data_IF_466721333107
#
_entry.id   IF_466721333107
#
_cell.length_a   1.000
_cell.length_b   1.000
_cell.length_c   1.000
_cell.angle_alpha   90.00
_cell.angle_beta   90.00
_cell.angle_gamma   90.00
#
_symmetry.space_group_name_H-M   'P 1'
#
loop_
_entity.id
_entity.type
_entity.pdbx_description
1 polymer ?
#
# COMPACT_ATOMS: atom_id res chain seq x y z
N UNK A 1 -1.47 14.05 4.12
CA UNK A 1 -2.95 13.88 3.11
C UNK A 1 -1.97 14.11 2.01
N UNK A 2 -0.23 13.93 1.57
CA UNK A 2 0.50 14.32 0.52
C UNK A 2 0.81 13.06 -0.60
N UNK A 3 0.28 11.64 -0.56
CA UNK A 3 0.40 10.81 -1.38
C UNK A 3 -0.85 10.87 -2.06
N UNK A 4 -0.69 10.39 -3.75
CA UNK A 4 -1.25 10.51 -4.43
C UNK A 4 -2.33 9.05 -4.43
N UNK A 5 -1.49 8.22 -4.25
CA UNK A 5 -2.46 6.83 -4.17
C UNK A 5 -1.95 6.62 -2.89
N UNK A 6 -2.77 5.44 -2.42
CA UNK A 6 -2.59 4.31 -1.26
C UNK A 6 -2.69 2.93 -1.76
N UNK A 7 -1.66 2.19 -1.28
CA UNK A 7 -1.53 0.81 -1.46
C UNK A 7 -1.66 0.08 -0.24
N UNK A 8 -2.45 -1.01 -0.50
CA UNK A 8 -3.08 -2.27 0.66
C UNK A 8 -2.90 -3.71 -0.50
N UNK A 9 -2.09 -4.35 0.63
CA UNK A 9 -2.53 -6.30 -0.19
C UNK A 9 -4.11 -6.42 0.08
N UNK A 10 -4.14 -7.25 -1.15
CA UNK A 10 -5.66 -7.78 -0.55
C UNK A 10 -5.88 -8.59 0.56
N UNK A 11 -5.23 -8.77 1.33
CA UNK A 11 -5.62 -9.98 2.47
C UNK A 11 -5.98 -8.53 3.53
N UNK A 12 -5.21 -7.53 3.68
CA UNK A 12 -5.68 -6.42 4.53
C UNK A 12 -6.96 -5.87 4.25
N UNK A 13 -7.35 -5.99 2.79
CA UNK A 13 -9.09 -5.56 2.21
C UNK A 13 -10.23 -6.88 3.26
N UNK A 14 -9.57 -7.82 2.93
CA UNK A 14 -10.34 -8.77 3.76
C UNK A 14 -10.29 -9.05 5.38
N UNK A 15 -9.35 -8.74 5.81
CA UNK A 15 -9.27 -8.62 7.44
C UNK A 15 -10.12 -7.26 8.06
N UNK A 16 -9.68 -6.66 7.55
CA UNK A 16 -10.01 -5.00 8.00
C UNK A 16 -10.78 -4.03 7.51
N UNK A 17 -11.37 -4.57 6.59
CA UNK A 17 -12.25 -3.68 5.63
C UNK A 17 -11.87 -2.35 5.58
N UNK A 18 -11.21 -1.50 5.46
CA UNK A 18 -10.73 -0.28 5.11
C UNK A 18 -10.89 0.94 4.11
N UNK A 19 -11.65 1.73 4.91
CA UNK A 19 -12.44 3.18 4.01
C UNK A 19 -11.26 3.40 3.21
N UNK A 20 -10.09 3.56 3.98
CA UNK A 20 -9.03 4.48 2.99
C UNK A 20 -9.44 5.96 2.56
N UNK A 21 -9.98 6.59 3.63
CA UNK A 21 -10.58 8.04 3.19
C UNK A 21 -9.98 8.98 4.02
N UNK A 22 -9.15 10.38 3.36
CA UNK A 22 -8.61 11.39 4.88
C UNK A 22 -10.10 11.63 5.37
N UNK A 23 -9.85 11.44 7.02
CA UNK A 23 -10.51 11.82 8.05
C UNK A 23 -11.17 13.54 8.39
N UNK A 24 -9.73 13.89 8.14
CA UNK A 24 -9.62 15.27 8.47
C UNK A 24 -10.50 16.13 7.25
N UNK A 25 -11.46 16.76 7.54
CA UNK A 25 -11.99 18.02 6.12
C UNK A 25 -11.22 18.79 5.58
N UNK A 26 -10.17 19.50 6.61
CA UNK A 26 -9.32 20.14 6.43
C UNK A 26 -8.01 19.96 5.71
N UNK A 27 -7.83 18.45 5.87
CA UNK A 27 -6.94 18.12 4.65
C UNK A 27 -7.42 17.50 3.54
N UNK A 28 -8.90 17.57 3.63
CA UNK A 28 -9.43 17.33 2.19
C UNK A 28 -9.08 18.35 1.44
N UNK A 29 -9.42 19.54 2.22
CA UNK A 29 -9.67 20.75 1.33
C UNK A 29 -8.05 21.39 1.21
N UNK A 30 -7.40 21.37 1.36
CA UNK A 30 -6.21 21.50 1.25
C UNK A 30 -5.27 20.47 -0.15
N UNK A 31 -6.28 19.22 -0.26
CA UNK A 31 -5.27 18.56 -1.55
C UNK A 31 -6.60 19.18 -2.50
N UNK A 32 -7.78 20.16 -2.66
CA UNK A 32 -8.59 20.36 -3.55
C UNK A 32 -7.96 22.06 -3.85
N UNK A 33 -7.66 22.75 -3.06
CA UNK A 33 -6.82 23.99 -2.91
C UNK A 33 -5.60 23.52 -4.12
N UNK A 34 -5.25 22.64 -3.83
CA UNK A 34 -3.37 22.07 -4.27
C UNK A 34 -3.79 21.72 -6.20
N UNK A 35 -4.85 21.60 -6.68
CA UNK A 35 -5.55 21.05 -7.66
C UNK A 35 -5.60 19.39 -7.31
N UNK A 36 -5.29 19.01 -7.00
CA UNK A 36 -5.63 16.97 -6.07
C UNK A 36 -6.74 16.96 -6.34
N UNK A 37 -6.87 15.34 -6.39
CA UNK A 37 -8.64 15.05 -5.76
C UNK A 37 -8.69 14.76 -4.68
N UNK A 38 -9.38 15.49 -3.88
CA UNK A 38 -10.32 15.20 -2.69
C UNK A 38 -9.75 13.75 -1.61
N UNK A 39 -9.28 12.67 -1.92
CA UNK A 39 -8.47 11.51 -1.92
C UNK A 39 -7.53 10.98 -2.85
N UNK A 40 -6.65 10.46 -2.19
CA UNK A 40 -5.67 9.42 -2.90
C UNK A 40 -5.99 8.16 -3.78
N UNK A 41 -6.01 8.39 -4.52
CA UNK A 41 -6.54 6.67 -5.10
C UNK A 41 -6.13 5.83 -4.93
N UNK A 42 -6.94 4.19 -4.56
CA UNK A 42 -7.00 3.08 -3.91
C UNK A 42 -6.60 2.21 -4.77
N UNK A 43 -5.07 1.82 -4.17
CA UNK A 43 -4.33 0.59 -5.12
C UNK A 43 -4.73 -0.78 -4.05
N UNK A 44 -5.13 -2.00 -4.84
CA UNK A 44 -4.36 -2.91 -4.23
C UNK A 44 -4.31 -4.44 -5.32
N UNK A 45 -3.35 -5.33 -4.83
CA UNK A 45 -2.76 -6.26 -5.45
C UNK A 45 -3.56 -7.34 -5.18
N UNK A 46 -3.89 -8.41 -5.60
CA UNK A 46 -4.69 -9.42 -5.29
C UNK A 46 -3.39 -10.66 -6.26
N UNK A 47 -3.83 -12.17 -5.89
CA UNK A 47 -3.19 -13.27 -6.10
C UNK A 47 -4.29 -14.30 -6.44
N UNK A 48 -5.09 -14.07 -5.41
CA UNK A 48 -6.83 -15.16 -5.12
C UNK A 48 -7.85 -14.47 -6.25
N UNK A 49 -7.80 -12.79 -6.24
CA UNK A 49 -8.59 -12.84 -6.66
C UNK A 49 -10.25 -12.80 -5.64
N UNK A 50 -9.85 -12.96 -4.85
CA UNK A 50 -10.87 -12.99 -3.56
C UNK A 50 -11.12 -12.10 -2.61
N UNK A 51 -11.92 -10.69 -3.79
CA UNK A 51 -11.93 -9.35 -3.30
C UNK A 51 -13.91 -9.25 -3.27
N UNK A 52 -14.09 -9.03 -2.59
CA UNK A 52 -15.76 -8.43 -2.40
C UNK A 52 -16.36 -7.11 -2.92
N UNK A 53 -16.59 -7.37 -4.10
CA UNK A 53 -17.03 -5.63 -4.51
C UNK A 53 -18.33 -4.51 -3.42
N UNK A 54 -18.35 -5.28 -2.27
CA UNK A 54 -19.13 -5.05 -1.70
C UNK A 54 -18.19 -4.35 -0.56
N UNK A 55 -17.26 -4.64 0.01
CA UNK A 55 -16.49 -4.12 0.52
C UNK A 55 -15.89 -2.49 0.89
N UNK A 56 -15.87 -1.84 1.97
CA UNK A 56 -15.40 -0.43 1.85
C UNK A 56 -14.56 0.05 1.37
N UNK A 57 -13.33 -0.63 0.77
CA UNK A 57 -12.45 0.05 -0.18
C UNK A 57 -13.10 0.23 -1.50
N UNK A 58 -14.26 -0.54 -1.96
CA UNK A 58 -14.43 -0.26 -3.58
C UNK A 58 -15.74 0.34 -3.26
N UNK A 59 -16.34 0.33 -2.10
CA UNK A 59 -17.96 0.74 -2.02
C UNK A 59 -17.99 2.52 -1.59
N UNK A 60 -17.07 2.89 -0.53
CA UNK A 60 -16.63 4.19 -0.06
C UNK A 60 -15.97 4.79 -0.68
N UNK A 61 -16.31 6.35 -1.05
CA UNK A 61 -15.28 7.48 -2.11
C UNK A 61 -15.77 7.12 -3.24
N UNK A 62 -15.42 8.09 -3.95
CA UNK A 62 -15.41 8.39 -5.13
C UNK A 62 -14.11 8.27 -6.13
N UNK A 63 -13.18 8.24 -5.81
CA UNK A 63 -11.19 8.24 -6.06
C UNK A 63 -11.18 7.13 -6.92
N UNK A 64 -10.42 7.37 -7.67
CA UNK A 64 -9.83 5.90 -8.48
C UNK A 64 -9.64 4.54 -7.61
N UNK A 65 -10.12 3.53 -8.17
CA UNK A 65 -9.86 2.39 -7.42
C UNK A 65 -9.34 1.45 -8.81
N UNK A 66 -7.83 1.00 -7.91
CA UNK A 66 -7.07 -0.15 -9.26
C UNK A 66 -6.90 -0.97 -8.47
N UNK A 67 -7.19 -2.43 -8.84
CA UNK A 67 -6.76 -3.50 -8.73
C UNK A 67 -5.59 -4.10 -10.05
N UNK A 68 -4.56 -4.63 -9.21
CA UNK A 68 -3.41 -5.33 -9.66
C UNK A 68 -3.63 -6.99 -9.51
N UNK A 69 -3.63 -7.42 -10.64
CA UNK A 69 -3.52 -8.71 -10.78
C UNK A 69 -2.90 -9.46 -11.94
N UNK A 70 -2.32 -11.56 -11.76
CA UNK A 70 -2.04 -11.66 -12.81
C UNK A 70 -2.65 -11.51 -14.00
N UNK A 71 -2.41 -11.58 -15.41
CA UNK A 71 -2.56 -11.46 -16.38
C UNK A 71 -4.24 -12.47 -17.06
N UNK A 72 -3.45 -13.93 -16.44
CA UNK A 72 -4.77 -14.66 -16.93
C UNK A 72 -5.55 -14.37 -15.92
N UNK A 73 -5.92 -13.66 -14.88
CA UNK A 73 -6.59 -13.40 -13.83
C UNK A 73 -7.59 -12.10 -13.76
N UNK A 74 -7.15 -11.54 -14.70
CA UNK A 74 -8.04 -10.46 -15.19
C UNK A 74 -8.88 -10.46 -15.69
N UNK A 75 -9.33 -11.26 -16.42
CA UNK A 75 -10.63 -11.34 -17.03
C UNK A 75 -11.91 -11.55 -15.99
N UNK A 76 -11.31 -12.41 -15.28
CA UNK A 76 -11.98 -13.03 -13.85
C UNK A 76 -12.39 -11.86 -13.10
N UNK A 77 -11.48 -11.12 -12.67
CA UNK A 77 -11.08 -10.17 -12.14
C UNK A 77 -12.43 -8.82 -12.18
N UNK A 78 -12.19 -9.04 -13.98
CA UNK A 78 -13.67 -7.61 -14.11
C UNK A 78 -14.58 -8.05 -14.63
N UNK A 79 -15.12 -9.59 -14.58
CA UNK A 79 -16.25 -9.72 -14.11
C UNK A 79 -17.06 -9.99 -13.33
N UNK A 80 -15.34 -9.98 -11.85
CA UNK A 80 -16.24 -10.37 -10.27
C UNK A 80 -16.89 -8.44 -9.55
N UNK A 81 -15.78 -7.34 -10.85
CA UNK A 81 -15.76 -6.13 -9.66
C UNK A 81 -16.29 -5.18 -10.31
N UNK A 82 -16.85 -5.71 -11.85
CA UNK A 82 -17.85 -4.50 -12.60
C UNK A 82 -17.03 -3.22 -13.15
N UNK A 83 -17.85 -2.17 -12.31
CA UNK A 83 -17.09 -0.99 -12.29
C UNK A 83 -16.66 -0.26 -11.06
N UNK A 84 -16.65 -1.48 -10.42
CA UNK A 84 -16.24 -1.23 -8.74
C UNK A 84 -14.55 -0.87 -8.93
N UNK A 85 -13.95 -1.01 -9.58
CA UNK A 85 -12.44 -0.91 -10.11
C UNK A 85 -12.15 -0.73 -11.19
N UNK A 86 -11.33 -0.11 -11.55
CA UNK A 86 -9.93 -0.89 -13.10
C UNK A 86 -9.17 -1.83 -12.60
N UNK A 87 -9.55 -2.72 -13.44
CA UNK A 87 -8.74 -3.65 -13.06
C UNK A 87 -6.94 -4.30 -14.14
N UNK A 88 -6.17 -4.18 -13.71
CA UNK A 88 -4.90 -4.34 -14.55
C UNK A 88 -4.29 -5.28 -14.45
N UNK A 89 -4.70 -5.77 -15.47
CA UNK A 89 -3.45 -7.64 -15.53
C UNK A 89 -2.19 -7.68 -16.16
N UNK A 90 -1.25 -8.00 -15.09
CA UNK A 90 0.25 -7.71 -15.60
C UNK A 90 0.47 -9.01 -15.59
N UNK A 91 1.90 -9.25 -16.87
CA UNK A 91 2.46 -10.29 -17.75
C UNK A 91 3.06 -11.09 -16.49
N UNK A 92 2.79 -12.18 -16.80
CA UNK A 92 3.46 -13.38 -15.25
C UNK A 92 2.24 -14.01 -14.50
N UNK A 93 2.55 -14.58 -14.08
CA UNK A 93 2.06 -15.76 -12.68
C UNK A 93 1.85 -14.73 -11.84
N UNK A 94 2.26 -14.18 -10.99
CA UNK A 94 2.04 -12.83 -10.01
C UNK A 94 2.37 -11.56 -10.48
N UNK A 95 1.77 -10.77 -9.92
CA UNK A 95 2.08 -9.24 -9.65
C UNK A 95 3.26 -8.67 -9.00
N UNK A 96 4.04 -8.92 -10.19
CA UNK A 96 5.94 -8.20 -10.13
C UNK A 96 5.49 -6.10 -9.41
N UNK A 97 6.35 -6.12 -8.37
CA UNK A 97 5.61 -4.98 -8.01
C UNK A 97 6.72 -3.76 -8.76
N UNK A 98 7.59 -4.00 -9.27
CA UNK A 98 8.59 -3.15 -10.30
C UNK A 98 7.62 -2.58 -10.93
N UNK A 99 6.96 -3.95 -12.56
CA UNK A 99 6.14 -3.40 -12.91
C UNK A 99 4.75 -2.77 -12.69
N UNK A 100 4.21 -2.88 -11.35
CA UNK A 100 3.00 -2.46 -10.51
C UNK A 100 3.48 -0.59 -10.73
N UNK A 101 4.89 -0.62 -9.98
CA UNK A 101 5.01 0.91 -9.85
C UNK A 101 5.44 1.89 -10.91
N UNK A 102 5.41 1.02 -12.04
CA UNK A 102 5.74 1.34 -13.09
C UNK A 102 4.41 2.34 -14.02
N UNK A 103 3.16 1.36 -14.05
CA UNK A 103 1.92 1.29 -14.40
C UNK A 103 1.76 2.38 -13.44
N UNK A 104 1.36 2.49 -11.91
CA UNK A 104 1.25 3.77 -11.52
C UNK A 104 1.78 5.01 -11.99
N UNK A 105 3.21 4.93 -11.67
CA UNK A 105 3.89 5.99 -12.52
C UNK A 105 3.89 6.96 -13.60
N UNK A 106 3.21 5.76 -14.88
CA UNK A 106 2.43 6.21 -16.10
C UNK A 106 1.64 6.97 -16.17
N UNK A 107 0.79 6.50 -14.63
CA UNK A 107 -0.70 7.24 -14.14
C UNK A 107 -0.60 8.73 -13.61
N UNK A 108 0.64 8.94 -13.55
CA UNK A 108 0.44 10.08 -12.84
C UNK A 108 0.57 9.98 -11.24
N UNK A 109 0.85 8.56 -10.84
CA UNK A 109 1.29 8.87 -9.20
C UNK A 109 2.71 8.82 -8.86
N UNK A 110 2.66 9.87 -8.10
CA UNK A 110 4.07 9.78 -7.81
C UNK A 110 4.47 9.85 -6.44
N UNK A 111 3.65 9.84 -5.64
CA UNK A 111 3.71 9.74 -4.36
C UNK A 111 2.66 8.31 -3.91
N UNK A 112 3.38 7.43 -3.36
CA UNK A 112 2.55 6.19 -3.43
C UNK A 112 2.77 6.10 -1.76
N UNK A 113 1.78 6.45 -0.83
CA UNK A 113 1.61 5.38 0.71
C UNK A 113 1.38 3.74 0.34
N UNK A 114 1.93 3.23 1.30
CA UNK A 114 2.29 1.70 1.31
C UNK A 114 1.38 1.87 2.90
N UNK A 115 0.09 1.16 2.72
CA UNK A 115 0.14 0.63 4.32
C UNK A 115 0.43 -0.41 4.71
N UNK A 116 0.29 -1.47 3.83
CA UNK A 116 1.21 -2.28 4.35
C UNK A 116 0.85 -3.95 4.03
N UNK A 117 0.62 -4.19 4.85
CA UNK A 117 0.88 -6.15 4.91
C UNK A 117 1.81 -6.25 5.12
N UNK A 118 2.39 -7.79 6.18
CA UNK A 118 3.29 -8.38 6.17
C UNK A 118 4.00 -8.76 4.86
N UNK A 119 3.70 -9.30 3.87
CA UNK A 119 3.77 -9.84 2.60
C UNK A 119 4.63 -8.77 1.50
N UNK A 120 3.51 -7.64 1.35
CA UNK A 120 4.06 -6.40 0.71
C UNK A 120 4.79 -5.64 1.05
N UNK A 121 4.96 -5.28 2.54
CA UNK A 121 6.44 -5.23 2.99
C UNK A 121 7.88 -5.69 3.10
N UNK A 122 7.12 -6.79 3.07
CA UNK A 122 8.91 -7.87 2.79
C UNK A 122 9.39 -7.87 1.30
N UNK A 123 8.52 -7.77 0.45
CA UNK A 123 8.85 -7.60 -1.00
C UNK A 123 9.34 -6.42 -1.47
N UNK A 124 8.67 -5.32 -1.49
CA UNK A 124 9.11 -3.70 -1.41
C UNK A 124 10.66 -3.95 -0.59
N UNK A 125 10.70 -3.75 1.16
CA UNK A 125 11.61 -4.20 1.27
C UNK A 125 12.90 -5.01 0.34
N UNK A 126 12.87 -6.17 0.30
CA UNK A 126 13.44 -7.07 -0.23
C UNK A 126 13.82 -7.11 -1.83
N UNK A 127 13.24 -5.91 -2.23
CA UNK A 127 13.25 -5.46 -3.82
C UNK A 127 14.27 -3.89 -3.76
N UNK A 128 14.35 -3.46 -2.86
CA UNK A 128 15.03 -1.98 -2.54
C UNK A 128 14.04 -1.40 -3.10
N UNK A 129 12.62 -1.05 -3.33
CA UNK A 129 12.01 -0.42 -3.60
C UNK A 129 11.17 0.62 -2.76
N UNK A 130 11.79 1.01 -1.68
CA UNK A 130 11.27 2.10 -0.46
C UNK A 130 12.34 3.18 -0.20
N UNK A 131 11.79 4.51 -0.88
CA UNK A 131 12.46 5.64 -0.42
C UNK A 131 12.08 6.30 0.80
N UNK A 132 11.17 5.97 1.65
CA UNK A 132 11.16 6.38 3.36
C UNK A 132 10.26 5.20 4.09
N UNK A 133 10.45 4.69 4.98
CA UNK A 133 9.70 4.49 5.90
C UNK A 133 9.12 4.80 7.80
N UNK A 134 7.84 4.53 7.78
CA UNK A 134 7.49 5.26 8.86
C UNK A 134 6.99 4.05 9.64
N UNK A 135 7.41 4.01 10.88
CA UNK A 135 7.48 2.71 12.09
C UNK A 135 6.65 3.34 12.82
N UNK A 136 5.75 2.93 13.36
CA UNK A 136 4.98 3.32 14.91
C UNK A 136 5.18 2.60 15.42
N UNK A 137 5.96 2.66 17.05
CA UNK A 137 5.68 2.07 17.71
C UNK A 137 4.79 2.49 19.19
N UNK A 138 3.91 1.48 19.15
CA UNK A 138 2.70 1.72 20.35
C UNK A 138 3.77 1.45 21.60
N UNK A 139 2.68 2.00 22.84
CA UNK A 139 3.69 1.54 24.41
C UNK A 139 2.71 0.11 24.72
N UNK A 140 1.85 -1.19 23.35
CA UNK A 140 1.64 -2.37 23.73
C UNK A 140 2.83 -3.74 22.98
N UNK A 141 2.72 -4.79 24.23
CA UNK A 141 3.68 -5.44 23.89
C UNK A 141 2.28 -6.86 23.48
N UNK A 142 2.57 -7.05 22.61
CA UNK A 142 1.87 -8.69 21.74
C UNK A 142 2.91 -9.94 21.70
N UNK A 143 2.44 -10.92 22.89
CA UNK A 143 3.57 -11.53 22.91
C UNK A 143 2.64 -13.07 22.08
N UNK A 144 2.69 -13.01 20.96
CA UNK A 144 1.84 -14.48 20.31
C UNK A 144 2.78 -14.49 18.76
N UNK A 145 2.68 -16.07 19.01
CA UNK A 145 3.79 -16.27 17.98
C UNK A 145 3.39 -15.92 16.41
N UNK A 146 2.34 -16.15 16.17
CA UNK A 146 1.15 -16.02 15.01
C UNK A 146 1.27 -14.56 14.65
N UNK A 147 1.33 -13.42 15.37
CA UNK A 147 0.94 -12.37 15.03
C UNK A 147 1.80 -11.57 14.11
N UNK A 148 0.55 -11.03 13.18
CA UNK A 148 1.29 -10.27 11.80
C UNK A 148 2.47 -9.18 12.51
N UNK A 149 3.81 -9.60 11.46
CA UNK A 149 5.40 -8.77 11.63
C UNK A 149 5.25 -7.89 10.77
N UNK A 150 6.28 -6.97 10.94
CA UNK A 150 6.29 -5.52 9.75
C UNK A 150 7.08 -6.56 8.75
N UNK A 151 8.07 -7.39 8.69
CA UNK A 151 8.33 -8.42 7.62
C UNK A 151 8.72 -9.48 8.03
N UNK A 152 8.53 -10.78 7.23
CA UNK A 152 8.49 -11.84 7.76
C UNK A 152 8.92 -12.98 6.36
N UNK A 153 9.53 -14.15 7.01
CA UNK A 153 10.58 -14.49 5.87
C UNK A 153 10.14 -16.21 6.05
N UNK A 154 9.88 -16.66 5.27
CA UNK A 154 10.21 -18.26 5.72
C UNK A 154 11.32 -19.50 5.42
N UNK A 155 12.12 -18.53 5.60
CA UNK A 155 13.85 -19.29 5.09
C UNK A 155 14.74 -18.47 4.83
N UNK A 156 16.01 -18.34 4.92
CA UNK A 156 17.29 -17.23 4.77
C UNK A 156 17.01 -16.01 4.60
N UNK A 157 17.03 -15.27 5.01
CA UNK A 157 17.00 -13.76 4.66
C UNK A 157 17.27 -13.16 3.98
N UNK A 158 16.50 -13.27 2.46
CA UNK A 158 17.26 -12.55 1.15
C UNK A 158 18.10 -11.11 1.33
N UNK A 159 19.18 -11.12 1.36
CA UNK A 159 20.30 -10.30 1.66
C UNK A 159 19.51 -9.12 1.28
N UNK A 160 18.95 -8.31 2.69
CA UNK A 160 17.75 -7.17 2.75
C UNK A 160 19.49 -6.12 2.60
N UNK A 161 19.88 -5.58 1.26
CA UNK A 161 21.14 -4.37 1.47
C UNK A 161 20.55 -3.00 1.85
N UNK A 162 19.05 -3.04 1.67
CA UNK A 162 18.44 -2.00 1.95
C UNK A 162 18.84 -1.19 3.53
N UNK A 163 19.96 -0.21 3.02
CA UNK A 163 20.28 0.81 4.23
C UNK A 163 19.37 1.80 4.30
N UNK A 164 18.80 2.08 5.27
CA UNK A 164 18.30 3.66 5.94
C UNK A 164 18.63 4.19 6.69
N UNK A 165 18.43 5.88 6.61
CA UNK A 165 18.93 6.19 7.74
C UNK A 165 17.97 6.75 8.98
N UNK A 166 17.62 6.89 9.65
CA UNK A 166 16.39 7.60 10.66
C UNK A 166 16.88 8.95 10.84
N UNK A 167 15.97 9.75 10.30
CA UNK A 167 16.08 10.97 10.27
C UNK A 167 15.15 12.44 11.25
N UNK A 168 14.08 11.52 11.64
CA UNK A 168 13.41 12.08 12.81
C UNK A 168 12.64 10.75 13.61
N UNK A 169 12.45 11.50 14.68
CA UNK A 169 11.16 10.74 15.47
C UNK A 169 10.35 11.72 16.15
N UNK A 170 9.27 11.55 15.90
CA UNK A 170 8.13 12.32 16.25
C UNK A 170 7.60 11.07 17.61
N UNK A 171 6.62 12.04 18.62
CA UNK A 171 6.16 11.09 19.34
C UNK A 171 4.37 11.87 19.09
N UNK A 172 3.49 10.64 19.24
CA UNK A 172 2.39 10.88 18.48
C UNK A 172 1.03 10.90 19.50
N UNK A 173 1.01 10.82 20.58
CA UNK A 173 0.10 11.04 21.75
C UNK A 173 1.22 9.82 22.52
N UNK A 174 0.82 8.43 22.69
CA UNK A 174 1.62 7.71 23.68
C UNK A 174 2.43 6.78 22.79
N UNK A 175 2.56 6.69 21.17
CA UNK A 175 3.00 6.21 20.28
C UNK A 175 4.71 6.77 19.74
N UNK A 176 6.20 6.43 19.30
CA UNK A 176 6.59 6.83 19.03
C UNK A 176 6.71 6.51 17.28
N UNK A 177 7.03 7.32 16.32
CA UNK A 177 6.90 7.47 15.10
C UNK A 177 8.34 7.47 14.33
N UNK A 178 9.02 6.48 13.92
CA UNK A 178 10.46 6.76 13.37
C UNK A 178 10.58 6.80 12.18
N UNK A 179 10.99 8.13 11.73
CA UNK A 179 10.81 8.22 10.07
C UNK A 179 12.22 7.78 9.95
N UNK A 180 12.05 6.80 8.65
CA UNK A 180 13.90 6.54 7.68
C UNK A 180 13.21 6.67 6.62
N UNK A 181 14.86 7.42 6.15
CA UNK A 181 14.92 7.33 4.76
C UNK A 181 15.97 6.84 3.76
N UNK A 182 16.00 6.49 2.46
CA UNK A 182 17.39 6.07 1.89
C UNK A 182 18.18 7.04 1.54
N UNK A 183 19.64 6.85 1.64
CA UNK A 183 20.71 7.60 2.14
C UNK A 183 20.68 8.32 0.17
N UNK A 184 20.35 9.59 -0.02
CA UNK A 184 20.84 9.73 -1.26
C UNK A 184 22.47 9.87 -1.80
N UNK A 185 22.46 9.01 -2.69
CA UNK A 185 23.74 8.62 -3.31
C UNK A 185 23.75 9.57 -3.92
N UNK A 186 25.56 9.87 -3.45
CA UNK A 186 26.22 11.35 -4.28
C UNK A 186 26.81 10.63 -5.55
#
# INVERSE_FOLDING_TARGET
AEADAILVGAGTIRTDNPKLLIRDPRLVQTRIESGRTPHPAKVTLTRGGDLDPAANFFQLGQQEKIVYCAGSRAETQRALLGTAATVVGLDGERVELSVLLEDLAGRGIERLLVEGGTSLNTQLLGLDLVDELRIAIAPQIVAESEAPRLIHTDGPVPHFNQQLRLFAVEQLGECAVLHYRRPVTA
#
